data_IF_193973206746
#
_entry.id   IF_193973206746
#
_cell.length_a   1.000
_cell.length_b   1.000
_cell.length_c   1.000
_cell.angle_alpha   90.00
_cell.angle_beta   90.00
_cell.angle_gamma   90.00
#
_symmetry.space_group_name_H-M   'P 1'
#
loop_
_entity.id
_entity.type
_entity.pdbx_description
1 polymer ?
#
# COMPACT_ATOMS: atom_id res chain seq x y z
N UNK A 1 14.09 -22.12 5.90
CA UNK A 1 14.37 -21.19 5.14
C UNK A 1 12.70 -21.08 4.49
N UNK A 2 12.00 -19.89 4.21
CA UNK A 2 11.13 -19.40 3.13
C UNK A 2 11.37 -19.25 2.15
N UNK A 3 10.86 -19.58 0.60
CA UNK A 3 11.37 -19.51 -0.53
C UNK A 3 10.28 -19.17 -1.19
N UNK A 4 10.52 -18.15 -1.87
CA UNK A 4 9.26 -17.37 -3.19
C UNK A 4 9.35 -18.19 -3.64
N UNK A 5 7.83 -18.09 -4.53
CA UNK A 5 7.26 -18.10 -6.09
C UNK A 5 6.66 -16.81 -6.58
N UNK A 6 6.15 -16.90 -7.09
CA UNK A 6 5.89 -15.70 -8.12
C UNK A 6 4.15 -15.72 -7.82
N UNK A 7 3.75 -14.68 -7.69
CA UNK A 7 2.25 -14.17 -7.73
C UNK A 7 1.79 -14.04 -9.08
N UNK A 8 0.56 -14.50 -9.23
CA UNK A 8 -0.18 -14.82 -11.07
C UNK A 8 0.10 -13.15 -11.16
N UNK A 9 0.69 -13.23 -12.59
CA UNK A 9 0.84 -12.20 -12.85
C UNK A 9 -0.79 -11.33 -13.51
N UNK A 10 -0.42 -10.11 -13.61
CA UNK A 10 -1.62 -9.17 -13.78
C UNK A 10 -2.61 -9.47 -15.16
N UNK A 11 -3.24 -9.29 -15.02
CA UNK A 11 -4.00 -9.73 -16.28
C UNK A 11 -3.63 -8.30 -17.23
N UNK A 12 -4.04 -6.77 -16.54
CA UNK A 12 -3.33 -5.86 -17.20
C UNK A 12 -1.86 -5.37 -16.75
N UNK A 13 -0.90 -4.71 -17.36
CA UNK A 13 0.13 -4.36 -17.16
C UNK A 13 -0.02 -3.42 -16.76
N UNK A 14 0.46 -2.10 -16.14
CA UNK A 14 1.20 -0.67 -15.77
C UNK A 14 1.74 0.18 -16.63
N UNK A 15 1.81 0.83 -17.03
CA UNK A 15 2.70 1.61 -17.53
C UNK A 15 4.09 1.74 -16.97
N UNK A 16 5.17 1.91 -17.87
CA UNK A 16 6.31 2.04 -17.38
C UNK A 16 6.84 3.07 -16.05
N UNK A 17 6.01 4.39 -16.63
CA UNK A 17 5.98 5.56 -16.10
C UNK A 17 5.77 5.34 -14.30
N UNK A 18 4.73 4.43 -13.98
CA UNK A 18 4.35 3.79 -12.56
C UNK A 18 5.61 3.15 -12.07
N UNK A 19 5.92 2.29 -12.56
CA UNK A 19 6.86 1.03 -12.01
C UNK A 19 8.50 1.84 -11.27
N UNK A 20 8.02 1.15 -9.43
CA UNK A 20 9.19 1.82 -8.69
C UNK A 20 8.65 2.10 -7.71
N UNK A 21 9.50 2.76 -6.59
CA UNK A 21 8.83 2.66 -5.70
C UNK A 21 8.94 4.72 -5.36
N UNK A 22 7.31 4.88 -5.16
CA UNK A 22 7.13 6.03 -5.19
C UNK A 22 7.43 7.10 -3.44
N UNK A 23 7.86 7.83 -2.82
CA UNK A 23 7.75 8.48 -1.54
C UNK A 23 6.70 9.30 -1.85
N UNK A 24 5.81 9.57 -0.77
CA UNK A 24 4.81 11.12 -0.92
C UNK A 24 5.81 11.91 -0.23
N UNK A 25 5.49 13.36 -0.55
CA UNK A 25 6.81 14.44 -0.10
C UNK A 25 5.13 15.42 0.41
N UNK A 26 3.89 15.62 -0.08
CA UNK A 26 2.66 16.42 0.16
C UNK A 26 1.85 15.05 0.46
N UNK A 27 0.60 15.72 1.47
CA UNK A 27 -0.87 15.52 1.02
C UNK A 27 -1.63 16.80 1.51
N UNK A 28 -2.01 17.26 0.58
CA UNK A 28 -3.17 18.08 1.27
C UNK A 28 -4.62 18.15 0.71
N UNK A 29 -5.05 18.32 1.91
CA UNK A 29 -6.83 18.11 1.59
C UNK A 29 -7.54 19.54 2.60
N UNK A 30 -9.04 19.45 2.57
CA UNK A 30 -9.73 20.39 2.79
C UNK A 30 -8.68 20.81 4.58
N UNK A 31 -8.84 19.94 5.36
CA UNK A 31 -8.30 19.97 6.75
C UNK A 31 -7.44 20.19 7.02
N UNK A 32 -6.24 20.23 5.90
CA UNK A 32 -4.88 20.51 6.75
C UNK A 32 -3.99 19.73 5.19
N UNK A 33 -2.40 20.28 5.48
CA UNK A 33 -1.47 19.61 4.83
C UNK A 33 -0.72 18.72 5.70
N UNK A 34 -0.32 17.50 5.42
CA UNK A 34 0.68 16.29 5.53
C UNK A 34 1.89 16.63 4.96
N UNK A 35 3.28 16.59 5.50
CA UNK A 35 4.57 16.46 4.99
C UNK A 35 5.02 15.83 6.00
N UNK A 36 5.15 15.19 6.94
CA UNK A 36 5.37 14.24 8.00
C UNK A 36 5.12 13.02 8.28
N UNK A 37 4.24 12.58 7.85
CA UNK A 37 3.87 10.96 7.56
C UNK A 37 4.56 10.67 6.28
N UNK A 38 5.87 9.33 6.62
CA UNK A 38 6.29 8.77 5.83
C UNK A 38 5.71 7.83 4.87
N UNK A 39 5.35 7.95 3.76
CA UNK A 39 4.18 6.89 2.88
C UNK A 39 5.46 6.34 1.52
N UNK A 40 5.59 5.25 1.37
CA UNK A 40 5.93 4.69 0.34
C UNK A 40 4.81 3.55 -0.50
N UNK A 41 4.55 4.31 -1.91
CA UNK A 41 4.11 3.21 -2.45
C UNK A 41 4.98 2.24 -3.76
N UNK A 42 5.06 1.09 -3.21
CA UNK A 42 6.01 0.22 -4.52
C UNK A 42 4.70 -0.78 -5.33
N UNK A 43 5.51 0.17 -6.94
CA UNK A 43 4.36 -0.59 -7.84
C UNK A 43 5.36 -1.21 -8.77
N UNK A 44 5.42 -2.92 -9.09
CA UNK A 44 5.51 -3.36 -9.73
C UNK A 44 4.81 -3.48 -11.29
N UNK A 45 4.95 -4.73 -12.32
CA UNK A 45 4.28 -4.85 -13.58
C UNK A 45 2.98 -4.67 -13.16
N UNK A 46 2.18 -5.15 -12.07
CA UNK A 46 0.74 -4.85 -12.01
C UNK A 46 0.08 -4.99 -10.30
N UNK A 47 0.92 -5.51 -9.59
CA UNK A 47 0.78 -5.83 -7.97
C UNK A 47 1.81 -4.27 -7.72
N UNK A 48 0.98 -3.84 -6.62
CA UNK A 48 1.52 -2.66 -5.43
C UNK A 48 1.52 -3.13 -4.29
N UNK A 49 1.89 -2.17 -3.47
CA UNK A 49 2.53 -2.05 -1.67
C UNK A 49 1.82 -0.87 -1.17
N UNK A 50 1.46 -0.38 -0.61
CA UNK A 50 1.62 0.78 0.09
C UNK A 50 1.66 0.81 1.49
N UNK A 51 2.31 1.42 2.12
CA UNK A 51 2.74 1.78 3.78
C UNK A 51 3.07 3.25 4.12
N UNK A 52 2.25 3.60 4.98
CA UNK A 52 1.89 4.85 6.19
C UNK A 52 2.38 5.00 6.96
N UNK A 53 3.16 5.39 7.43
CA UNK A 53 3.78 5.84 8.77
C UNK A 53 3.58 6.99 9.96
N UNK A 54 2.06 7.10 10.52
CA UNK A 54 2.37 8.83 11.05
C UNK A 54 3.54 9.06 11.45
N UNK A 55 4.07 9.89 11.25
CA UNK A 55 4.71 10.95 12.39
C UNK A 55 4.77 10.92 14.01
N UNK A 56 5.92 10.54 14.60
CA UNK A 56 5.78 10.27 16.32
C UNK A 56 5.16 8.66 16.59
N UNK A 57 4.81 7.94 15.64
CA UNK A 57 4.08 6.24 15.77
C UNK A 57 5.15 5.47 15.66
N UNK A 58 5.05 5.08 16.76
CA UNK A 58 6.55 3.44 16.75
C UNK A 58 5.34 2.19 16.65
N UNK A 59 5.48 1.64 15.22
CA UNK A 59 5.20 0.76 14.91
C UNK A 59 5.43 -1.51 16.09
N UNK A 60 6.38 -1.04 16.69
CA UNK A 60 6.79 -1.70 17.96
C UNK A 60 5.86 -1.69 18.92
N UNK A 61 4.89 -0.66 19.46
CA UNK A 61 3.81 -0.77 20.75
C UNK A 61 2.57 -1.26 19.94
N UNK A 62 1.38 -1.88 20.52
CA UNK A 62 0.14 -1.76 19.69
C UNK A 62 -0.77 -0.55 19.51
N UNK A 63 -0.20 0.30 20.17
CA UNK A 63 -1.20 1.86 20.16
C UNK A 63 -0.46 2.25 18.74
N UNK A 64 0.74 2.17 18.79
CA UNK A 64 1.26 3.07 17.34
C UNK A 64 1.34 2.23 15.88
N UNK A 65 0.69 0.80 16.23
CA UNK A 65 0.46 -0.74 15.51
C UNK A 65 -0.51 0.14 14.74
N UNK A 66 -1.70 0.26 15.66
CA UNK A 66 -2.92 0.66 15.21
C UNK A 66 -3.22 2.01 14.40
N UNK A 67 -2.42 2.88 14.09
CA UNK A 67 -2.61 4.16 13.91
C UNK A 67 -1.88 3.61 12.12
N UNK A 68 -0.87 2.52 12.39
CA UNK A 68 -0.48 2.13 10.73
C UNK A 68 -1.80 2.11 9.72
N UNK A 69 -1.09 2.82 8.26
CA UNK A 69 -1.92 1.97 7.57
C UNK A 69 -1.00 1.61 6.60
N UNK A 70 -1.95 1.02 4.88
CA UNK A 70 -0.83 -0.01 4.37
C UNK A 70 -1.89 -1.14 3.60
N UNK A 71 -1.86 -1.63 2.58
CA UNK A 71 -2.33 -2.16 1.69
C UNK A 71 -1.79 -2.56 1.11
N UNK A 72 -1.74 -4.03 0.33
CA UNK A 72 -1.16 -4.39 -1.52
C UNK A 72 -2.76 -5.04 -2.02
N UNK A 73 -2.00 -4.94 -3.35
CA UNK A 73 -3.01 -5.66 -4.35
C UNK A 73 -2.64 -5.29 -5.66
N UNK A 74 -3.74 -5.31 -6.65
CA UNK A 74 -3.92 -5.14 -8.03
C UNK A 74 -3.35 -3.11 -8.45
N UNK A 75 -3.01 -3.21 -9.64
CA UNK A 75 -3.22 -1.49 -9.84
C UNK A 75 -3.92 -1.73 -11.38
N UNK A 76 -4.74 -0.90 -10.99
CA UNK A 76 -5.40 -0.89 -12.97
C UNK A 76 -5.32 0.47 -13.32
N UNK A 77 -4.94 1.02 -14.39
CA UNK A 77 -4.56 1.76 -15.11
C UNK A 77 -5.99 2.51 -16.18
N UNK A 78 -6.86 3.19 -16.10
CA UNK A 78 -7.62 3.42 -17.09
C UNK A 78 -6.87 4.96 -17.89
N UNK A 79 -6.00 4.89 -19.15
CA UNK A 79 -5.97 5.85 -19.83
C UNK A 79 -6.66 7.02 -19.81
N UNK A 80 -5.95 7.78 -19.80
CA UNK A 80 -6.50 9.60 -19.96
C UNK A 80 -7.46 9.84 -21.69
N UNK A 81 -8.38 10.43 -21.63
CA UNK A 81 -9.27 10.47 -22.41
C UNK A 81 -9.30 11.98 -23.09
N UNK A 82 -9.05 12.37 -23.63
CA UNK A 82 -8.89 14.41 -23.83
C UNK A 82 -8.24 14.83 -22.87
N UNK A 83 -9.32 16.10 -22.28
CA UNK A 83 -8.79 16.37 -21.10
C UNK A 83 -8.88 15.87 -19.81
N UNK A 84 -8.89 14.60 -19.80
CA UNK A 84 -8.88 13.66 -18.28
C UNK A 84 -7.59 12.74 -18.18
N UNK A 85 -7.04 13.38 -17.39
CA UNK A 85 -5.94 12.53 -16.79
C UNK A 85 -5.71 10.94 -16.35
N UNK A 86 -5.04 10.02 -16.73
CA UNK A 86 -4.74 8.53 -16.01
C UNK A 86 -5.89 8.46 -14.63
N UNK A 87 -6.30 7.59 -14.72
CA UNK A 87 -6.76 7.28 -13.61
C UNK A 87 -6.34 5.77 -12.85
N UNK A 88 -5.58 6.02 -11.85
CA UNK A 88 -5.27 4.57 -10.92
C UNK A 88 -5.96 4.67 -10.64
N UNK A 89 -6.42 2.91 -10.44
CA UNK A 89 -7.10 2.32 -9.18
C UNK A 89 -6.94 1.36 -8.50
N UNK A 90 -6.36 1.67 -7.22
CA UNK A 90 -5.88 0.09 -6.27
C UNK A 90 -6.57 -0.71 -6.06
N UNK A 91 -7.00 -2.06 -6.83
CA UNK A 91 -7.42 -3.17 -6.73
C UNK A 91 -6.69 -3.82 -4.88
N UNK A 92 -6.84 -3.21 -4.10
CA UNK A 92 -6.81 -3.75 -2.34
C UNK A 92 -7.45 -5.43 -2.17
N UNK A 93 -6.37 -6.06 -2.31
CA UNK A 93 -6.28 -7.35 -1.57
C UNK A 93 -6.73 -7.81 -0.52
N UNK A 94 -5.36 -6.90 0.19
CA UNK A 94 -5.19 -6.91 1.68
C UNK A 94 -5.27 -5.32 2.01
N UNK A 95 -5.65 -5.33 3.30
CA UNK A 95 -5.20 -3.81 4.12
C UNK A 95 -5.22 -4.01 5.38
N UNK A 96 -4.67 -3.36 6.49
CA UNK A 96 -3.95 -2.73 7.74
C UNK A 96 -5.91 -2.27 8.42
N UNK A 97 -6.36 -1.58 7.59
CA UNK A 97 -7.91 -0.80 8.04
C UNK A 97 -8.68 -1.56 7.68
N UNK A 98 -9.84 -1.61 8.64
CA UNK A 98 -10.86 -1.96 8.23
C UNK A 98 -11.82 -1.50 6.52
N UNK A 99 -12.46 -2.56 5.84
CA UNK A 99 -12.85 -2.66 4.64
C UNK A 99 -13.69 -1.02 4.68
N UNK A 100 -13.15 -0.04 3.43
CA UNK A 100 -13.69 1.19 3.26
C UNK A 100 -14.93 1.23 2.33
N UNK A 101 -15.97 2.32 2.51
CA UNK A 101 -17.18 2.39 1.87
C UNK A 101 -16.43 2.83 0.38
N UNK A 102 -15.63 3.44 -0.12
CA UNK A 102 -14.81 3.98 -1.40
C UNK A 102 -14.10 3.59 -2.14
N UNK A 103 -14.12 3.38 -3.01
CA UNK A 103 -13.14 3.04 -4.10
C UNK A 103 -12.07 3.69 -4.26
N UNK A 104 -10.88 2.79 -3.98
CA UNK A 104 -9.38 3.64 -3.91
C UNK A 104 -8.77 4.01 -5.17
N UNK A 105 -8.87 5.36 -5.55
CA UNK A 105 -8.72 5.73 -6.98
C UNK A 105 -8.41 7.50 -7.33
N UNK A 106 -7.32 7.77 -7.63
CA UNK A 106 -6.66 8.98 -7.83
C UNK A 106 -6.25 8.71 -9.62
N UNK A 107 -6.93 10.76 -9.89
CA UNK A 107 -6.35 10.78 -10.99
C UNK A 107 -4.44 11.27 -10.84
N UNK A 108 -4.08 10.87 -12.15
CA UNK A 108 -2.79 10.67 -11.93
C UNK A 108 -2.24 11.86 -13.41
N UNK A 109 -1.10 12.52 -12.51
CA UNK A 109 -0.10 13.50 -13.48
C UNK A 109 1.01 13.55 -13.17
N UNK A 110 2.01 13.06 -14.18
CA UNK A 110 3.32 13.33 -14.27
C UNK A 110 3.74 14.68 -14.82
N UNK A 111 4.43 15.62 -13.79
CA UNK A 111 5.14 16.64 -13.72
C UNK A 111 6.32 16.03 -14.85
N UNK A 112 7.11 15.61 -14.31
CA UNK A 112 8.68 14.51 -14.75
C UNK A 112 8.46 12.92 -14.73
N UNK A 113 8.95 12.66 -15.00
CA UNK A 113 9.38 10.74 -15.01
C UNK A 113 9.77 10.30 -13.48
N UNK A 114 9.80 11.51 -12.57
CA UNK A 114 10.47 10.90 -11.37
C UNK A 114 9.34 11.68 -10.14
N UNK A 115 8.35 12.44 -10.86
CA UNK A 115 7.24 13.03 -10.04
C UNK A 115 6.20 12.99 -10.52
N UNK A 116 5.16 12.54 -9.94
CA UNK A 116 3.84 12.70 -9.90
C UNK A 116 2.39 13.22 -8.63
N UNK A 117 1.38 14.08 -9.66
CA UNK A 117 0.76 14.63 -9.30
C UNK A 117 -0.64 13.64 -8.92
N UNK A 118 -1.12 13.37 -7.35
CA UNK A 118 -2.37 12.96 -7.66
C UNK A 118 -3.48 13.78 -7.00
N UNK A 119 -4.42 13.91 -7.51
CA UNK A 119 -5.94 13.98 -7.44
C UNK A 119 -7.34 13.49 -6.91
N UNK A 120 -8.11 13.71 -6.17
CA UNK A 120 -8.80 12.37 -5.83
C UNK A 120 -9.93 12.35 -6.86
N UNK A 121 -10.49 11.10 -7.02
CA UNK A 121 -11.37 10.88 -7.97
C UNK A 121 -12.58 11.20 -7.36
N UNK A 122 -12.83 10.41 -5.56
CA UNK A 122 -13.91 10.66 -4.91
C UNK A 122 -14.12 11.35 -3.58
N UNK A 123 -12.45 12.48 -3.75
CA UNK A 123 -13.18 13.15 -2.82
C UNK A 123 -11.88 14.84 -3.17
N UNK A 124 -11.73 15.75 -2.39
CA UNK A 124 -10.81 17.00 -3.00
C UNK A 124 -9.40 16.17 -1.75
N UNK A 125 -8.66 16.07 -2.26
CA UNK A 125 -7.18 15.88 -2.04
C UNK A 125 -6.47 16.20 -3.13
N UNK A 126 -5.01 16.91 -2.98
CA UNK A 126 -3.69 16.43 -3.63
C UNK A 126 -2.12 15.73 -2.66
N UNK A 127 -1.86 14.88 -3.39
CA UNK A 127 -0.81 14.28 -3.30
C UNK A 127 0.56 14.64 -3.80
N UNK A 128 1.78 14.83 -3.91
CA UNK A 128 2.89 15.33 -4.43
C UNK A 128 3.73 13.74 -4.35
N UNK A 129 3.98 13.09 -4.99
CA UNK A 129 5.13 12.14 -5.27
C UNK A 129 5.89 11.67 -6.09
N UNK A 130 7.08 11.35 -5.28
CA UNK A 130 8.73 11.81 -6.12
C UNK A 130 9.16 10.28 -5.83
N UNK A 131 9.68 9.77 -6.91
CA UNK A 131 10.26 8.48 -7.06
C UNK A 131 11.64 8.64 -6.47
N UNK A 132 12.11 7.13 -5.89
CA UNK A 132 13.25 6.85 -5.08
C UNK A 132 14.45 6.44 -5.84
N UNK A 133 15.27 6.93 -6.02
CA UNK A 133 16.68 6.54 -6.45
C UNK A 133 17.11 5.25 -6.74
N UNK A 134 17.19 4.01 -7.90
CA UNK A 134 17.20 2.60 -8.02
C UNK A 134 16.16 2.22 -7.59
N UNK A 135 14.79 2.44 -7.55
CA UNK A 135 13.67 2.01 -7.49
C UNK A 135 13.01 1.35 -8.55
N UNK A 136 13.54 1.31 -9.60
CA UNK A 136 13.35 0.90 -11.05
C UNK A 136 15.00 -0.08 -11.08
N UNK A 137 14.38 -1.36 -11.94
CA UNK A 137 14.99 -2.58 -12.44
C UNK A 137 14.39 -3.68 -12.18
N UNK A 138 14.97 -4.35 -11.18
CA UNK A 138 13.96 -5.95 -11.36
C UNK A 138 12.98 -5.66 -10.62
N UNK A 139 11.81 -6.10 -11.05
CA UNK A 139 10.70 -6.10 -10.54
C UNK A 139 9.78 -7.53 -9.73
N UNK A 140 9.54 -7.62 -8.75
CA UNK A 140 8.98 -9.10 -8.35
C UNK A 140 7.81 -8.85 -7.27
N UNK A 141 6.81 -9.81 -7.73
CA UNK A 141 5.50 -9.46 -6.24
C UNK A 141 5.41 -11.30 -6.59
N UNK A 142 5.47 -11.81 -5.46
CA UNK A 142 6.29 -12.84 -4.34
C UNK A 142 5.23 -13.47 -3.36
N UNK A 143 4.71 -14.68 -3.33
CA UNK A 143 4.21 -15.37 -2.32
C UNK A 143 5.32 -16.61 -1.41
N UNK A 144 5.85 -15.92 -0.25
CA UNK A 144 6.33 -16.59 0.46
C UNK A 144 5.84 -18.27 0.68
N UNK A 145 6.30 -19.48 0.50
CA UNK A 145 5.55 -20.64 0.77
C UNK A 145 7.21 -21.51 1.69
N UNK A 146 6.35 -22.69 2.57
CA UNK A 146 7.25 -23.50 3.74
C UNK A 146 8.33 -24.16 2.63
N UNK A 147 8.97 -25.22 3.35
CA UNK A 147 10.21 -26.00 3.11
C UNK A 147 9.35 -27.57 1.90
N UNK A 148 7.96 -27.25 2.61
CA UNK A 148 6.82 -28.07 1.81
C UNK A 148 6.13 -27.78 0.55
N UNK A 149 6.56 -26.38 0.40
CA UNK A 149 6.14 -25.50 -0.96
C UNK A 149 4.77 -24.85 -0.44
N UNK A 150 4.32 -25.06 0.74
CA UNK A 150 2.52 -24.32 0.90
C UNK A 150 3.19 -23.15 1.17
N UNK A 151 2.16 -22.18 0.69
CA UNK A 151 1.59 -20.87 1.37
C UNK A 151 1.79 -20.26 2.62
N UNK A 152 2.49 -19.60 2.90
CA UNK A 152 2.87 -18.82 4.49
C UNK A 152 2.05 -17.85 4.44
N UNK A 153 1.15 -17.62 3.49
CA UNK A 153 1.03 -16.33 3.36
C UNK A 153 1.35 -14.77 3.89
N UNK A 154 2.72 -14.81 3.58
CA UNK A 154 3.78 -13.34 3.55
C UNK A 154 3.69 -13.32 2.03
N UNK A 155 3.63 -11.75 1.48
CA UNK A 155 3.74 -11.81 0.13
C UNK A 155 5.21 -10.55 0.41
N UNK A 156 5.98 -10.80 -0.35
CA UNK A 156 6.97 -9.90 -1.28
C UNK A 156 7.18 -8.76 -2.15
N UNK A 157 7.21 -7.49 -2.11
CA UNK A 157 7.22 -6.84 -3.34
C UNK A 157 8.34 -6.26 -3.63
N UNK A 158 8.61 -6.51 -4.49
CA UNK A 158 10.35 -5.80 -4.62
C UNK A 158 10.24 -4.58 -6.14
N UNK A 159 10.89 -3.74 -5.91
CA UNK A 159 11.12 -3.00 -7.18
C UNK A 159 12.95 -2.70 -7.14
N UNK A 160 13.65 -2.55 -8.27
CA UNK A 160 14.73 -1.87 -8.10
C UNK A 160 16.09 -2.72 -6.52
N UNK A 161 16.18 -1.66 -5.90
CA UNK A 161 16.87 -2.03 -4.69
C UNK A 161 15.84 -1.77 -3.46
N UNK A 162 14.81 -1.61 -3.23
CA UNK A 162 13.62 -1.77 -2.33
C UNK A 162 12.55 -2.80 -2.36
N UNK A 163 12.38 -3.05 -1.16
CA UNK A 163 11.30 -4.24 -1.38
C UNK A 163 10.23 -3.72 -0.22
N UNK A 164 9.03 -4.55 -0.44
CA UNK A 164 7.71 -4.30 0.42
C UNK A 164 7.06 -5.89 1.19
N UNK A 165 7.11 -6.02 2.45
CA UNK A 165 7.28 -7.56 2.67
C UNK A 165 6.22 -7.21 3.65
N UNK A 166 4.75 -8.24 3.37
CA UNK A 166 3.35 -8.22 3.70
C UNK A 166 3.49 -9.53 4.41
N UNK A 167 2.95 -9.47 6.13
CA UNK A 167 2.53 -10.37 6.82
C UNK A 167 0.74 -10.24 6.84
N UNK A 168 -0.07 -10.85 6.33
CA UNK A 168 -1.47 -10.71 6.35
C UNK A 168 -2.19 -10.86 7.61
N UNK A 169 -2.94 -10.20 8.47
CA UNK A 169 -3.53 -10.72 9.64
C UNK A 169 -4.14 -11.59 9.08
N UNK A 170 -4.71 -12.80 10.32
CA UNK A 170 -5.18 -14.11 9.78
C UNK A 170 -6.80 -13.97 10.62
N UNK A 171 -6.95 -12.82 11.20
CA UNK A 171 -7.60 -12.29 12.55
C UNK A 171 -8.74 -12.01 11.46
N UNK A 172 -10.11 -13.01 11.64
CA UNK A 172 -11.93 -11.85 11.13
C UNK A 172 -11.99 -10.84 11.70
N UNK A 173 -12.64 -9.91 10.91
CA UNK A 173 -13.53 -8.55 11.24
C UNK A 173 -14.27 -8.94 12.73
N UNK A 174 -14.65 -7.92 13.59
CA UNK A 174 -15.58 -8.27 13.99
C UNK A 174 -17.03 -8.23 13.19
N UNK A 175 -18.23 -8.40 13.37
CA UNK A 175 -19.25 -8.22 13.06
C UNK A 175 -20.17 -7.53 12.49
N UNK A 176 -19.70 -6.46 13.77
CA UNK A 176 -20.33 -4.94 13.99
C UNK A 176 -19.37 -3.49 13.39
N UNK A 177 -18.77 -3.94 12.24
CA UNK A 177 -18.17 -2.81 12.14
C UNK A 177 -19.08 -1.70 11.18
N UNK A 178 -18.09 -0.99 11.74
CA UNK A 178 -18.79 0.67 11.33
C UNK A 178 -18.16 1.28 9.98
N UNK A 179 -19.00 1.73 8.86
CA UNK A 179 -18.56 2.07 7.95
C UNK A 179 -17.00 3.51 8.34
N UNK A 180 -15.99 3.04 7.32
CA UNK A 180 -14.97 4.24 7.45
C UNK A 180 -14.43 4.04 9.07
N UNK A 181 -14.62 3.08 9.86
CA UNK A 181 -14.10 2.91 11.20
C UNK A 181 -12.44 2.73 11.17
N UNK A 182 -11.42 3.12 11.77
CA UNK A 182 -10.04 2.94 11.67
C UNK A 182 -9.84 2.03 12.66
N UNK A 183 -8.83 1.09 12.34
CA UNK A 183 -7.94 0.01 13.23
C UNK A 183 -7.85 0.35 14.54
N UNK A 184 -7.50 1.85 14.55
CA UNK A 184 -7.68 2.24 15.74
C UNK A 184 -9.01 2.56 16.93
N UNK A 185 -9.81 2.66 16.29
CA UNK A 185 -11.03 2.77 16.75
C UNK A 185 -12.06 1.47 17.20
N UNK A 186 -11.53 0.81 16.07
CA UNK A 186 -12.02 -0.97 16.27
C UNK A 186 -11.32 -1.41 17.19
N UNK A 187 -9.87 -1.49 17.65
CA UNK A 187 -9.51 -1.85 18.66
C UNK A 187 -9.27 -1.34 19.87
N UNK A 188 -10.16 -0.39 19.73
CA UNK A 188 -10.39 0.53 21.23
C UNK A 188 -11.92 -0.32 21.49
N UNK A 189 -12.68 -0.05 20.07
CA UNK A 189 -14.39 -1.33 21.01
C UNK A 189 -13.93 -2.86 20.93
N UNK A 190 -12.61 -3.15 20.64
CA UNK A 190 -12.35 -4.54 20.77
C UNK A 190 -11.50 -4.96 21.64
N UNK A 191 -11.28 -4.88 22.78
CA UNK A 191 -10.27 -5.06 23.35
C UNK A 191 -9.56 -6.53 23.05
N UNK A 192 -10.46 -7.71 23.30
CA UNK A 192 -10.50 -9.16 23.84
C UNK A 192 -10.03 -9.54 22.06
N UNK A 193 -10.04 -8.91 21.03
CA UNK A 193 -9.92 -9.29 19.63
C UNK A 193 -8.74 -8.50 19.70
N UNK A 194 -8.00 -7.70 19.99
CA UNK A 194 -6.85 -6.72 19.55
C UNK A 194 -5.65 -7.22 19.17
N UNK A 195 -5.01 -8.02 20.04
CA UNK A 195 -3.84 -9.00 19.92
C UNK A 195 -4.01 -9.46 18.33
N UNK A 196 -5.19 -9.85 17.96
CA UNK A 196 -5.39 -10.67 16.66
C UNK A 196 -5.02 -10.04 15.57
N UNK A 197 -6.48 -8.51 15.57
CA UNK A 197 -6.39 -7.74 14.46
C UNK A 197 -4.92 -6.90 14.35
N UNK A 198 -4.67 -6.92 15.49
CA UNK A 198 -2.86 -5.92 15.27
C UNK A 198 -1.78 -7.07 14.83
N UNK A 199 -2.29 -8.25 14.54
CA UNK A 199 -1.16 -9.62 14.41
C UNK A 199 -1.09 -9.61 12.62
N UNK A 200 -0.40 -8.74 12.30
CA UNK A 200 0.39 -8.35 11.21
C UNK A 200 1.27 -7.68 10.78
N UNK A 201 2.12 -8.06 9.46
CA UNK A 201 3.53 -7.20 9.69
C UNK A 201 3.59 -6.32 7.93
N UNK A 202 3.72 -5.30 7.96
CA UNK A 202 4.31 -4.59 6.75
C UNK A 202 5.51 -3.54 6.69
N UNK A 203 6.62 -4.02 6.11
CA UNK A 203 7.71 -3.62 6.27
C UNK A 203 8.13 -3.29 4.91
N UNK A 204 8.94 -2.01 5.10
CA UNK A 204 9.61 -1.31 3.76
C UNK A 204 11.13 -1.05 4.49
N UNK A 205 12.01 -1.34 3.47
CA UNK A 205 13.43 -1.87 3.36
C UNK A 205 14.11 -1.72 2.37
N UNK A 206 15.24 -1.89 2.43
CA UNK A 206 16.28 -2.28 0.95
C UNK A 206 16.03 -4.10 0.91
N UNK A 207 15.55 -4.30 -0.33
CA UNK A 207 15.75 -5.57 -0.95
C UNK A 207 17.06 -6.14 -0.61
N UNK A 208 17.07 -7.39 -0.23
CA UNK A 208 18.29 -8.59 0.07
C UNK A 208 18.01 -9.10 -2.06
N UNK A 209 18.92 -8.42 -2.42
CA UNK A 209 19.01 -9.09 -3.82
C UNK A 209 20.22 -9.82 -4.15
#
# INVERSE_FOLDING_TARGET
>A
MTSWVDLPAPDEVVPDAYRGVWQRTLLETPEGRDTTTRVHWLQTHGWHADLRVPDGVDPATPEGRAQLQGFCGLTQITPAQGDTPDICTWLRRWDIQPPRSTPDAGHMVFETPERVIETGVHGRYLEVWERLPGSTGPYAAQAGVDATGRPTGVMRFVAGRYAITVRPRTAAWPADLRPDETLAELVQRHPEAAAGLLDFGLVFGEADL
#
